data_IF_530729606844
#
_entry.id   IF_530729606844
#
_cell.length_a   1.000
_cell.length_b   1.000
_cell.length_c   1.000
_cell.angle_alpha   90.00
_cell.angle_beta   90.00
_cell.angle_gamma   90.00
#
_symmetry.space_group_name_H-M   'P 1'
#
loop_
_entity.id
_entity.type
_entity.pdbx_description
1 polymer ?
#
# COMPACT_ATOMS: atom_id res chain seq x y z
N UNK A 1 -3.92 13.07 -10.10
CA UNK A 1 -3.72 11.63 -10.99
C UNK A 1 -3.92 10.51 -10.25
N UNK A 2 -4.71 9.74 -10.73
CA UNK A 2 -5.36 8.15 -10.27
C UNK A 2 -3.83 7.88 -10.52
N UNK A 3 -3.66 6.43 -9.73
CA UNK A 3 -2.44 5.92 -9.66
C UNK A 3 -2.70 5.11 -11.28
N UNK A 4 -1.11 5.49 -11.85
CA UNK A 4 -0.95 5.06 -13.08
C UNK A 4 -0.10 4.31 -13.54
N UNK A 5 0.92 4.16 -12.47
CA UNK A 5 2.27 3.47 -12.61
C UNK A 5 2.33 2.93 -11.38
N UNK A 6 2.64 1.32 -10.89
CA UNK A 6 2.97 0.40 -10.36
C UNK A 6 3.84 -0.21 -10.12
N UNK A 7 4.97 -0.32 -10.24
CA UNK A 7 6.13 -1.31 -9.52
C UNK A 7 6.27 -2.57 -8.89
N UNK A 8 5.88 -3.71 -8.61
CA UNK A 8 6.09 -4.55 -7.79
C UNK A 8 7.54 -5.47 -7.79
N UNK A 9 7.77 -5.78 -6.74
CA UNK A 9 8.92 -6.68 -6.73
C UNK A 9 8.12 -7.75 -5.74
N UNK A 10 9.11 -9.25 -6.47
CA UNK A 10 8.35 -9.99 -6.29
C UNK A 10 10.15 -10.97 -5.08
N UNK A 11 9.80 -10.98 -4.20
CA UNK A 11 11.41 -11.57 -3.16
C UNK A 11 11.70 -13.23 -4.13
N UNK A 12 12.66 -13.17 -4.56
CA UNK A 12 12.61 -14.57 -4.78
C UNK A 12 13.00 -15.50 -3.92
N UNK A 13 12.89 -15.48 -3.21
CA UNK A 13 11.93 -16.05 -1.20
C UNK A 13 10.30 -16.27 -1.41
N UNK A 14 9.78 -15.48 -2.01
CA UNK A 14 8.49 -15.73 -2.27
C UNK A 14 8.20 -17.09 -2.79
N UNK A 15 7.80 -17.95 -2.13
CA UNK A 15 6.65 -19.44 -2.24
C UNK A 15 5.43 -18.86 -2.81
N UNK A 16 4.76 -17.47 -2.87
CA UNK A 16 3.64 -17.47 -3.73
C UNK A 16 3.82 -16.83 -5.01
N UNK A 17 2.60 -16.41 -6.05
CA UNK A 17 3.07 -15.42 -6.86
C UNK A 17 1.08 -14.53 -7.38
N UNK A 18 1.74 -13.22 -7.21
CA UNK A 18 0.82 -12.03 -7.00
C UNK A 18 0.60 -12.14 -8.85
N UNK A 19 1.31 -12.62 -9.61
CA UNK A 19 1.05 -12.04 -10.98
C UNK A 19 -0.50 -12.30 -11.22
N UNK A 20 -1.01 -13.45 -11.15
CA UNK A 20 -2.67 -13.16 -11.54
C UNK A 20 -3.37 -12.35 -10.95
N UNK A 21 -3.05 -11.99 -10.10
CA UNK A 21 -4.16 -10.65 -9.11
C UNK A 21 -3.26 -9.37 -9.85
N UNK A 22 -2.14 -9.23 -10.01
CA UNK A 22 -1.78 -7.67 -10.55
C UNK A 22 -2.26 -8.01 -12.63
N UNK A 23 -2.38 -9.17 -13.05
CA UNK A 23 -2.68 -9.30 -14.72
C UNK A 23 -4.34 -9.17 -14.51
N UNK A 24 -4.96 -9.63 -13.40
CA UNK A 24 -6.22 -9.38 -13.58
C UNK A 24 -6.55 -7.47 -13.20
N UNK A 25 -5.53 -7.10 -12.61
CA UNK A 25 -5.33 -5.46 -12.68
C UNK A 25 -5.01 -4.89 -13.93
N UNK A 26 -4.24 -5.30 -14.19
CA UNK A 26 -3.96 -4.56 -15.68
C UNK A 26 -4.85 -4.68 -16.53
N UNK A 27 -5.36 -6.09 -16.63
CA UNK A 27 -6.27 -6.12 -17.60
C UNK A 27 -8.04 -5.02 -17.88
N UNK A 28 -8.17 -5.05 -16.32
CA UNK A 28 -9.08 -4.39 -16.14
C UNK A 28 -8.95 -2.79 -15.98
N UNK A 29 -7.86 -2.72 -15.67
CA UNK A 29 -7.58 -0.49 -15.57
C UNK A 29 -6.54 -0.25 -16.10
N UNK A 30 -6.61 1.09 -16.12
CA UNK A 30 -5.32 2.08 -17.18
C UNK A 30 -3.82 2.01 -16.62
N UNK A 31 -3.63 1.37 -15.19
CA UNK A 31 -2.91 0.91 -14.42
C UNK A 31 -1.79 0.13 -15.21
N UNK A 32 -0.66 1.06 -15.42
CA UNK A 32 0.27 0.39 -15.60
C UNK A 32 1.46 -0.21 -14.60
N UNK A 33 0.85 -1.89 -14.55
CA UNK A 33 2.25 -2.58 -13.32
C UNK A 33 3.29 -3.12 -14.73
N UNK A 34 4.23 -3.06 -13.63
CA UNK A 34 5.90 -4.02 -13.83
C UNK A 34 6.02 -4.52 -12.95
N UNK A 35 6.33 -6.33 -13.05
CA UNK A 35 6.49 -6.48 -11.88
C UNK A 35 8.05 -6.85 -12.19
N UNK A 36 8.90 -6.71 -10.65
CA UNK A 36 10.49 -7.08 -10.90
C UNK A 36 10.52 -8.77 -10.18
N UNK A 37 10.90 -9.14 -10.84
CA UNK A 37 11.35 -10.82 -10.74
C UNK A 37 12.90 -11.01 -10.80
N UNK A 38 12.96 -12.30 -9.93
CA UNK A 38 14.73 -12.65 -9.66
C UNK A 38 15.70 -11.70 -9.07
N UNK A 39 17.29 -11.86 -9.45
CA UNK A 39 17.49 -11.11 -8.61
C UNK A 39 18.60 -10.14 -9.15
N UNK A 40 18.25 -9.63 -10.29
CA UNK A 40 18.87 -8.05 -10.99
C UNK A 40 18.29 -7.07 -10.17
N UNK A 41 17.42 -6.95 -9.91
CA UNK A 41 17.15 -5.23 -9.65
C UNK A 41 17.54 -5.26 -7.74
N UNK A 42 18.55 -6.56 -7.52
CA UNK A 42 19.00 -6.34 -6.16
C UNK A 42 20.82 -5.80 -6.43
N UNK A 43 21.19 -6.17 -7.45
CA UNK A 43 22.51 -6.03 -8.09
C UNK A 43 22.88 -4.57 -8.17
N UNK A 44 22.71 -3.55 -7.08
CA UNK A 44 23.45 -2.65 -6.91
C UNK A 44 25.07 -2.71 -7.14
N UNK A 45 25.20 -2.50 -8.55
CA UNK A 45 26.80 -2.93 -8.98
C UNK A 45 28.04 -2.53 -8.21
N UNK A 46 27.72 -2.09 -7.31
CA UNK A 46 29.41 -2.10 -6.55
C UNK A 46 28.83 -3.51 -5.38
N UNK A 47 27.80 -3.84 -5.46
CA UNK A 47 27.07 -5.31 -4.58
C UNK A 47 27.21 -6.45 -5.41
N UNK A 48 28.19 -6.64 -6.18
CA UNK A 48 28.23 -7.72 -6.65
C UNK A 48 28.57 -8.89 -5.54
N UNK A 49 28.03 -8.74 -4.89
CA UNK A 49 28.64 -9.66 -3.95
C UNK A 49 28.61 -11.18 -3.51
N UNK A 50 29.42 -12.16 -3.40
CA UNK A 50 29.84 -13.27 -4.13
C UNK A 50 28.81 -13.98 -2.35
N UNK A 51 28.51 -13.13 -1.32
CA UNK A 51 27.77 -13.19 -0.32
C UNK A 51 26.48 -14.02 -0.78
N UNK A 52 25.62 -13.09 -1.55
CA UNK A 52 24.26 -13.40 -1.91
C UNK A 52 24.36 -14.78 -2.24
N UNK A 53 24.84 -15.18 -3.30
CA UNK A 53 25.35 -16.59 -4.06
C UNK A 53 25.79 -17.40 -3.00
N UNK A 54 26.46 -17.35 -1.94
CA UNK A 54 26.83 -18.05 -0.95
C UNK A 54 26.45 -18.17 0.41
N UNK A 55 24.97 -17.56 0.15
CA UNK A 55 24.33 -17.28 1.70
C UNK A 55 24.40 -18.94 2.54
N UNK A 56 25.21 -18.57 3.34
CA UNK A 56 25.21 -20.29 4.34
C UNK A 56 23.43 -20.19 5.05
N UNK A 57 23.56 -21.65 5.42
CA UNK A 57 21.79 -21.79 5.72
C UNK A 57 21.30 -20.62 7.33
N UNK A 58 20.87 -20.07 7.08
CA UNK A 58 20.65 -18.18 7.42
C UNK A 58 20.25 -18.45 8.80
N UNK A 59 21.20 -18.35 9.83
CA UNK A 59 20.49 -17.67 11.50
C UNK A 59 19.61 -16.02 10.70
N UNK A 60 18.96 -15.81 12.14
CA UNK A 60 17.68 -14.82 12.33
C UNK A 60 18.09 -13.71 11.36
N UNK A 61 19.60 -12.79 12.53
CA UNK A 61 19.80 -11.59 11.89
C UNK A 61 20.19 -11.34 10.04
N UNK A 62 21.03 -12.30 9.85
CA UNK A 62 21.28 -12.74 7.88
C UNK A 62 19.93 -12.42 7.85
N UNK A 63 19.41 -12.77 7.98
CA UNK A 63 17.74 -13.40 7.22
C UNK A 63 17.40 -11.42 6.73
N UNK A 64 17.50 -10.65 8.57
CA UNK A 64 16.72 -9.57 8.41
C UNK A 64 17.74 -8.23 7.89
N UNK A 65 19.02 -8.29 7.81
CA UNK A 65 20.16 -7.78 7.01
C UNK A 65 19.37 -7.61 5.77
N UNK A 66 19.33 -8.69 5.11
CA UNK A 66 19.50 -9.14 3.91
C UNK A 66 17.81 -8.39 3.49
N UNK A 67 16.92 -8.55 4.27
CA UNK A 67 15.42 -8.02 3.94
C UNK A 67 15.35 -6.68 4.07
N UNK A 68 16.26 -5.65 4.49
CA UNK A 68 16.57 -4.40 4.41
C UNK A 68 16.99 -3.71 3.30
N UNK A 69 18.61 -4.44 3.17
CA UNK A 69 19.60 -4.26 2.09
C UNK A 69 18.33 -4.50 0.83
N UNK A 70 17.38 -5.57 0.50
CA UNK A 70 16.51 -6.11 -0.75
C UNK A 70 15.61 -4.61 -0.80
N UNK A 71 14.89 -4.43 0.35
CA UNK A 71 13.65 -3.57 0.32
C UNK A 71 14.59 -1.88 -0.29
N UNK A 72 16.12 -1.68 0.22
CA UNK A 72 16.79 -0.80 0.13
C UNK A 72 16.90 -0.38 -1.40
N UNK A 73 17.60 -1.54 -2.13
CA UNK A 73 17.81 -1.65 -3.34
C UNK A 73 16.87 -1.65 -4.53
N UNK A 74 15.49 -2.40 -4.01
CA UNK A 74 14.23 -2.06 -4.84
C UNK A 74 13.55 -0.60 -5.14
N UNK A 75 13.69 0.12 -3.70
CA UNK A 75 13.29 1.57 -3.77
C UNK A 75 13.84 2.81 -4.57
N UNK A 76 15.21 2.15 -4.65
CA UNK A 76 16.37 3.13 -5.05
C UNK A 76 16.16 2.92 -6.56
N UNK A 77 16.15 1.90 -7.15
CA UNK A 77 15.87 1.60 -8.04
C UNK A 77 14.97 1.67 -8.97
N UNK A 78 13.73 1.80 -8.22
CA UNK A 78 11.95 1.71 -8.78
C UNK A 78 12.35 3.74 -8.79
N UNK A 79 12.67 4.02 -7.55
CA UNK A 79 12.66 5.56 -8.30
C UNK A 79 13.49 6.30 -9.57
N UNK A 80 14.85 5.59 -9.68
CA UNK A 80 15.44 6.10 -9.98
C UNK A 80 14.61 5.36 -12.00
N UNK A 81 13.67 4.59 -12.09
CA UNK A 81 13.35 4.24 -13.02
C UNK A 81 11.89 5.32 -13.18
N UNK A 82 11.48 5.42 -12.14
CA UNK A 82 10.10 6.43 -12.20
C UNK A 82 10.83 7.84 -12.49
N UNK A 83 12.14 8.31 -12.94
CA UNK A 83 12.39 9.34 -13.53
C UNK A 83 12.84 9.60 -14.52
N UNK A 84 13.46 8.17 -14.56
CA UNK A 84 13.91 7.69 -16.36
C UNK A 84 12.56 7.78 -17.30
N UNK A 85 11.46 7.43 -16.53
CA UNK A 85 10.55 7.37 -17.82
C UNK A 85 9.31 8.94 -17.60
N UNK A 86 9.80 9.55 -16.68
CA UNK A 86 9.38 11.03 -17.01
C UNK A 86 8.24 11.29 -15.79
N UNK A 87 8.33 10.33 -14.32
CA UNK A 87 6.96 10.49 -13.12
C UNK A 87 8.12 11.69 -12.78
N UNK A 88 6.89 12.81 -12.09
CA UNK A 88 7.71 13.52 -11.07
C UNK A 88 7.22 13.17 -9.32
N UNK A 89 6.14 12.68 -9.62
CA UNK A 89 5.92 12.76 -7.94
C UNK A 89 5.55 11.14 -8.00
N UNK A 90 6.03 10.61 -6.80
CA UNK A 90 5.33 8.91 -6.19
C UNK A 90 4.90 8.34 -4.76
N UNK A 91 4.37 7.86 -4.20
CA UNK A 91 4.66 7.41 -3.08
C UNK A 91 5.47 5.78 -2.91
N UNK A 92 6.41 6.08 -2.21
CA UNK A 92 6.60 4.57 -1.32
C UNK A 92 5.80 3.99 0.11
N UNK A 93 5.09 3.25 -0.32
CA UNK A 93 4.13 2.45 0.68
C UNK A 93 4.60 1.39 0.94
N UNK A 94 4.02 0.90 2.10
CA UNK A 94 4.44 -1.23 2.87
C UNK A 94 2.82 -1.28 2.56
N UNK A 95 2.79 -2.55 2.23
CA UNK A 95 1.20 -3.84 1.82
C UNK A 95 0.46 -3.25 3.28
N UNK A 96 0.79 -2.61 4.38
CA UNK A 96 -0.41 -2.88 5.58
C UNK A 96 -0.08 -1.40 5.52
N UNK A 97 -0.24 -0.53 4.54
CA UNK A 97 -0.30 1.14 4.98
C UNK A 97 -1.11 1.72 3.79
N UNK A 98 -2.31 2.42 4.30
CA UNK A 98 -2.80 3.22 3.15
C UNK A 98 -2.48 4.68 2.94
N UNK A 99 -2.53 5.33 1.94
CA UNK A 99 -2.29 6.85 1.78
C UNK A 99 -3.90 7.19 1.80
N UNK A 100 -4.17 8.48 2.57
CA UNK A 100 -5.61 8.92 2.63
C UNK A 100 -5.79 10.21 2.90
N UNK A 101 -7.07 10.55 2.87
CA UNK A 101 -7.15 12.33 3.73
C UNK A 101 -7.55 12.10 4.95
N UNK A 102 -7.06 12.88 5.64
CA UNK A 102 -6.89 13.77 7.07
C UNK A 102 -8.21 13.75 7.49
N UNK A 103 -8.72 12.89 7.77
CA UNK A 103 -10.65 13.54 7.95
C UNK A 103 -10.82 13.70 9.57
N UNK A 104 -10.00 13.39 10.39
CA UNK A 104 -9.85 12.76 11.95
C UNK A 104 -9.61 13.94 12.41
N UNK A 105 -8.52 15.17 11.93
CA UNK A 105 -8.18 16.53 12.52
C UNK A 105 -9.49 17.61 13.41
N UNK A 106 -10.46 17.63 12.16
CA UNK A 106 -11.88 18.13 12.22
C UNK A 106 -12.57 17.66 13.09
N UNK A 107 -12.52 16.84 13.80
CA UNK A 107 -13.63 15.69 15.53
C UNK A 107 -12.67 16.05 16.82
N UNK A 108 -11.41 15.48 16.46
CA UNK A 108 -10.65 15.64 17.96
C UNK A 108 -10.06 16.98 18.15
N UNK A 109 -9.98 17.55 17.22
CA UNK A 109 -9.57 19.05 17.31
C UNK A 109 -10.80 19.91 18.16
N UNK A 110 -11.71 19.53 17.51
CA UNK A 110 -13.17 20.28 18.36
C UNK A 110 -13.36 19.69 19.82
N UNK A 111 -13.41 18.39 20.17
CA UNK A 111 -13.80 18.27 21.17
C UNK A 111 -12.78 18.72 22.35
N UNK A 112 -11.27 18.85 21.92
CA UNK A 112 -10.18 19.28 23.13
C UNK A 112 -9.75 20.53 23.48
N UNK A 113 -10.66 21.34 23.11
CA UNK A 113 -10.09 22.58 22.95
C UNK A 113 -11.31 23.58 23.00
N UNK A 114 -10.93 24.15 24.22
CA UNK A 114 -11.63 25.40 24.92
C UNK A 114 -10.51 26.44 24.36
N UNK A 115 -10.30 27.05 22.94
CA UNK A 115 -9.49 27.51 21.93
C UNK A 115 -9.23 28.50 22.09
N UNK A 116 -9.17 29.09 22.88
CA UNK A 116 -8.42 30.85 22.98
C UNK A 116 -7.51 31.07 21.14
N UNK A 117 -8.96 31.85 20.51
CA UNK A 117 -8.24 32.92 19.83
C UNK A 117 -7.22 32.38 18.63
N UNK A 118 -8.04 32.04 17.34
CA UNK A 118 -7.75 32.40 16.31
C UNK A 118 -6.65 31.66 15.24
N UNK A 119 -6.07 30.68 15.31
CA UNK A 119 -5.12 30.28 14.84
C UNK A 119 -5.74 29.29 13.31
N UNK A 120 -7.03 28.85 13.22
CA UNK A 120 -7.69 27.98 12.17
C UNK A 120 -9.08 28.47 12.04
N UNK A 121 -9.03 29.53 11.10
CA UNK A 121 -10.22 29.98 10.22
C UNK A 121 -10.96 29.08 10.00
N UNK A 122 -12.61 28.99 9.98
CA UNK A 122 -13.40 27.92 9.00
C UNK A 122 -13.27 27.84 7.51
N UNK A 123 -12.69 28.47 6.84
CA UNK A 123 -11.74 28.97 5.95
C UNK A 123 -11.37 27.35 5.41
N UNK A 124 -10.51 27.10 6.47
CA UNK A 124 -9.36 26.42 6.18
C UNK A 124 -9.92 24.57 6.58
N UNK A 125 -10.49 24.51 7.69
CA UNK A 125 -11.46 23.31 7.29
C UNK A 125 -12.20 23.11 6.04
N UNK A 126 -13.01 24.20 5.25
CA UNK A 126 -13.73 23.74 3.97
C UNK A 126 -12.87 22.99 3.31
N UNK A 127 -11.68 23.13 3.07
CA UNK A 127 -10.57 22.86 2.09
C UNK A 127 -10.10 21.41 1.77
N UNK A 128 -10.57 20.40 3.00
CA UNK A 128 -10.40 18.99 2.12
C UNK A 128 -11.34 18.56 1.74
N UNK A 129 -11.70 17.98 0.78
CA UNK A 129 -12.90 16.87 0.51
C UNK A 129 -13.18 15.92 1.63
N UNK A 130 -13.99 15.97 2.17
CA UNK A 130 -14.36 14.49 3.11
C UNK A 130 -14.65 13.44 2.69
N UNK A 131 -14.28 13.31 1.33
CA UNK A 131 -14.71 12.15 0.51
C UNK A 131 -13.71 12.02 -0.59
N UNK A 132 -12.82 11.25 -1.12
CA UNK A 132 -12.32 11.30 -2.47
C UNK A 132 -13.67 10.62 -3.84
N UNK A 133 -13.71 12.01 -4.17
CA UNK A 133 -14.45 11.62 -5.35
C UNK A 133 -15.72 12.29 -5.91
N UNK A 134 -15.21 13.52 -5.90
CA UNK A 134 -16.09 14.81 -7.51
C UNK A 134 -15.51 13.56 -8.42
N UNK A 135 -16.31 13.50 -9.12
CA UNK A 135 -15.73 12.79 -10.48
C UNK A 135 -14.38 13.44 -10.88
N UNK A 136 -13.43 12.73 -10.89
CA UNK A 136 -12.04 12.67 -11.43
C UNK A 136 -11.09 13.61 -10.58
N UNK A 137 -11.52 13.82 -9.37
CA UNK A 137 -10.66 14.41 -8.25
C UNK A 137 -9.96 12.91 -7.29
N UNK A 138 -9.00 12.65 -8.08
CA UNK A 138 -8.04 11.84 -6.98
C UNK A 138 -6.78 12.75 -6.01
N UNK A 139 -6.57 12.04 -5.03
CA UNK A 139 -5.32 12.95 -4.14
C UNK A 139 -4.56 13.53 -5.24
N UNK A 140 -3.56 13.01 -5.80
CA UNK A 140 -3.19 13.84 -6.55
C UNK A 140 -3.54 15.18 -7.34
N UNK A 141 -4.93 15.00 -8.12
CA UNK A 141 -5.38 16.18 -8.56
C UNK A 141 -5.40 17.31 -7.37
N UNK A 142 -6.24 16.73 -6.43
CA UNK A 142 -6.60 18.18 -5.09
C UNK A 142 -5.27 18.74 -4.67
N UNK A 143 -3.77 17.72 -4.54
CA UNK A 143 -2.54 18.08 -4.63
C UNK A 143 -2.20 19.26 -5.51
N UNK A 144 -2.41 18.76 -6.94
CA UNK A 144 -2.17 19.75 -8.37
C UNK A 144 -3.05 21.06 -8.07
N UNK A 145 -4.00 21.01 -7.60
CA UNK A 145 -4.87 22.65 -7.76
C UNK A 145 -4.64 23.35 -6.39
N UNK A 146 -4.19 22.38 -5.43
CA UNK A 146 -3.97 23.28 -4.24
C UNK A 146 -2.37 23.24 -3.42
N UNK A 147 -1.86 22.47 -3.97
CA UNK A 147 -0.72 22.58 -3.95
C UNK A 147 0.61 23.53 -4.18
N UNK A 148 0.09 23.93 -5.33
CA UNK A 148 0.35 25.06 -5.80
C UNK A 148 1.20 26.77 -4.95
N UNK A 149 0.24 26.60 -3.62
CA UNK A 149 -0.12 27.81 -2.70
C UNK A 149 1.46 27.71 -2.12
N UNK A 150 2.45 28.16 -3.05
CA UNK A 150 4.03 27.70 -2.56
C UNK A 150 4.59 26.83 -1.50
N UNK A 151 4.10 26.32 -0.24
CA UNK A 151 4.68 25.59 0.94
C UNK A 151 4.95 23.91 0.65
N UNK A 152 3.75 23.61 0.01
CA UNK A 152 4.08 21.60 0.81
C UNK A 152 4.47 21.11 -0.64
N UNK A 153 3.96 21.44 -1.74
CA UNK A 153 4.76 20.52 -3.16
C UNK A 153 5.36 21.40 -3.99
N UNK A 154 6.40 22.49 -3.46
CA UNK A 154 6.79 23.18 -4.34
C UNK A 154 7.62 22.23 -5.56
N UNK A 155 8.24 22.86 -6.61
CA UNK A 155 9.16 22.12 -7.62
C UNK A 155 10.64 21.56 -7.02
N UNK A 156 11.02 22.56 -6.45
CA UNK A 156 12.11 22.39 -5.50
C UNK A 156 12.20 21.15 -4.37
N UNK A 157 10.82 20.87 -3.38
CA UNK A 157 10.99 20.03 -2.35
C UNK A 157 11.44 18.46 -2.34
N UNK A 158 12.31 17.84 -2.42
CA UNK A 158 12.45 16.22 -3.11
C UNK A 158 11.22 15.57 -2.12
N UNK A 159 11.01 15.71 -0.89
CA UNK A 159 10.04 15.21 -0.49
C UNK A 159 9.32 15.66 0.56
N UNK A 160 8.07 15.27 0.77
CA UNK A 160 6.88 15.26 1.91
C UNK A 160 6.89 14.17 2.60
N UNK A 161 6.98 14.34 3.90
CA UNK A 161 6.36 13.06 5.10
C UNK A 161 5.33 13.62 5.38
N UNK A 162 4.10 12.28 5.71
CA UNK A 162 3.15 12.44 6.20
C UNK A 162 2.60 12.16 7.82
N UNK A 163 2.13 12.39 8.32
CA UNK A 163 2.28 11.63 9.37
C UNK A 163 1.27 10.13 9.81
N UNK A 164 2.04 9.23 10.12
CA UNK A 164 0.95 7.74 10.46
C UNK A 164 0.32 7.98 11.35
N UNK A 165 -1.23 7.16 10.77
CA UNK A 165 -2.21 6.70 12.26
C UNK A 165 -1.92 5.51 12.44
N UNK A 166 -1.77 4.50 13.83
CA UNK A 166 -2.14 3.68 13.64
C UNK A 166 -3.52 2.90 13.96
N UNK A 167 -3.94 2.18 13.28
CA UNK A 167 -4.73 0.93 13.53
C UNK A 167 -4.96 0.04 14.72
N UNK A 168 -6.12 -0.43 15.08
CA UNK A 168 -5.60 -1.78 16.12
C UNK A 168 -6.37 -3.13 15.20
N UNK A 169 -5.94 -4.38 15.70
CA UNK A 169 -6.71 -5.40 15.30
C UNK A 169 -8.02 -5.56 15.71
N UNK A 170 -8.31 -4.53 16.64
CA UNK A 170 -9.69 -4.81 16.99
C UNK A 170 -10.47 -4.72 16.02
N UNK A 171 -11.52 -5.60 15.68
CA UNK A 171 -12.20 -6.09 14.83
C UNK A 171 -13.68 -5.32 15.22
N UNK A 172 -14.02 -4.36 14.09
CA UNK A 172 -15.50 -3.68 15.01
C UNK A 172 -16.78 -5.56 15.09
N UNK A 173 -17.67 -5.19 15.67
CA UNK A 173 -18.64 -6.50 15.70
C UNK A 173 -19.65 -6.64 14.25
N UNK A 174 -19.66 -7.78 13.67
CA UNK A 174 -20.52 -7.46 12.39
C UNK A 174 -21.59 -6.73 12.94
N UNK A 175 -22.59 -6.95 13.67
CA UNK A 175 -23.65 -5.38 13.72
C UNK A 175 -23.30 -4.45 13.76
N UNK A 176 -22.51 -4.22 14.21
CA UNK A 176 -21.80 -2.07 13.93
C UNK A 176 -21.85 -2.52 12.27
N UNK A 177 -21.26 -3.42 11.50
CA UNK A 177 -20.81 -2.66 10.41
C UNK A 177 -22.29 -3.05 9.75
N UNK A 178 -22.61 -3.70 10.21
CA UNK A 178 -24.46 -4.02 9.37
C UNK A 178 -25.36 -2.98 9.91
N UNK A 179 -25.31 -2.83 10.65
CA UNK A 179 -26.15 -1.61 11.56
C UNK A 179 -25.49 0.32 11.25
N UNK A 180 -24.27 -0.05 10.97
CA UNK A 180 -23.35 1.68 10.90
C UNK A 180 -23.51 2.16 9.81
N UNK A 181 -23.84 2.64 9.42
CA UNK A 181 -24.11 3.62 8.26
C UNK A 181 -23.46 3.61 6.73
N UNK A 182 -22.56 1.90 6.77
CA UNK A 182 -22.06 0.89 5.80
C UNK A 182 -23.69 0.73 5.40
N UNK A 183 -24.49 0.97 5.05
CA UNK A 183 -25.45 0.74 3.57
C UNK A 183 -24.42 0.72 2.74
N UNK A 184 -23.44 -0.11 2.86
CA UNK A 184 -22.75 -0.04 0.73
C UNK A 184 -24.03 -0.15 -0.16
N UNK A 185 -23.65 0.38 -1.04
CA UNK A 185 -25.25 0.78 -2.17
C UNK A 185 -25.89 -0.38 -2.72
N UNK A 186 -24.93 -1.69 -2.59
CA UNK A 186 -25.32 -3.64 -2.39
C UNK A 186 -26.08 -3.95 -1.84
N UNK A 187 -26.51 -3.43 -0.15
CA UNK A 187 -27.82 -4.16 -0.17
C UNK A 187 -28.95 -4.01 -0.97
N UNK A 188 -28.96 -3.62 -1.91
CA UNK A 188 -30.14 -3.69 -3.03
C UNK A 188 -30.09 -4.67 -4.27
N UNK A 189 -28.48 -4.71 -4.29
CA UNK A 189 -28.19 -6.03 -5.53
C UNK A 189 -27.73 -6.90 -5.35
N UNK A 190 -27.78 -7.60 -3.58
CA UNK A 190 -28.04 -8.47 -3.33
C UNK A 190 -29.69 -9.17 -2.70
N UNK A 191 -30.15 -7.89 -2.98
CA UNK A 191 -32.00 -8.47 -2.64
C UNK A 191 -32.79 -8.50 -4.36
N UNK A 192 -32.44 -8.45 -5.64
CA UNK A 192 -32.92 -8.37 -6.78
C UNK A 192 -32.90 -9.47 -7.72
N UNK A 193 -32.33 -10.73 -7.48
CA UNK A 193 -31.73 -12.00 -7.67
C UNK A 193 -32.49 -12.97 -7.38
N UNK A 194 -33.43 -13.27 -7.87
CA UNK A 194 -33.99 -15.14 -7.43
C UNK A 194 -32.62 -16.19 -7.77
N UNK A 195 -31.52 -16.07 -8.04
CA UNK A 195 -30.88 -17.00 -8.41
C UNK A 195 -30.15 -16.60 -7.31
N UNK A 196 -29.66 -18.31 -6.77
CA UNK A 196 -28.85 -18.20 -5.19
C UNK A 196 -27.53 -18.78 -5.79
N UNK A 197 -27.02 -17.83 -6.95
CA UNK A 197 -25.41 -18.24 -7.88
C UNK A 197 -24.53 -16.67 -7.55
N UNK A 198 -25.21 -16.08 -7.39
CA UNK A 198 -24.12 -14.50 -7.19
C UNK A 198 -23.53 -14.20 -6.22
N UNK A 199 -22.44 -14.28 -6.49
CA UNK A 199 -21.39 -14.30 -5.20
C UNK A 199 -21.44 -12.45 -4.42
N UNK A 200 -21.75 -13.17 -3.07
CA UNK A 200 -22.40 -12.52 -1.93
C UNK A 200 -20.72 -11.78 -1.36
N UNK A 201 -20.77 -9.70 -1.56
CA UNK A 201 -19.53 -9.44 -1.12
C UNK A 201 -19.47 -9.55 0.54
N UNK A 202 -18.47 -9.78 0.64
CA UNK A 202 -17.85 -10.48 2.03
C UNK A 202 -16.70 -9.51 2.91
N UNK A 203 -17.82 -9.06 3.12
CA UNK A 203 -17.08 -7.95 4.46
C UNK A 203 -15.87 -8.25 4.99
N UNK A 204 -15.99 -9.03 5.42
CA UNK A 204 -14.53 -10.38 6.53
C UNK A 204 -13.61 -10.19 6.50
N UNK A 205 -13.32 -10.85 5.09
CA UNK A 205 -12.29 -10.70 3.84
C UNK A 205 -11.57 -9.39 3.58
N UNK A 206 -12.60 -8.30 3.69
CA UNK A 206 -11.22 -6.79 3.86
C UNK A 206 -10.81 -6.33 4.80
N UNK A 207 -9.95 -7.09 5.25
CA UNK A 207 -9.54 -6.82 7.12
C UNK A 207 -8.79 -5.32 6.85
N UNK A 208 -8.77 -4.71 5.76
CA UNK A 208 -9.36 -3.26 6.47
C UNK A 208 -10.45 -2.37 6.97
N UNK A 209 -11.67 -2.86 6.49
CA UNK A 209 -12.48 -2.69 6.45
C UNK A 209 -12.90 -3.05 7.78
N UNK A 210 -12.63 -3.72 8.81
CA UNK A 210 -12.54 -3.97 10.09
C UNK A 210 -12.09 -3.31 10.77
N UNK A 211 -10.69 -2.96 10.64
CA UNK A 211 -10.24 -2.34 11.38
C UNK A 211 -10.42 -0.99 11.47
N UNK A 212 -11.44 -0.36 12.72
CA UNK A 212 -11.76 1.21 12.78
C UNK A 212 -11.06 1.55 13.53
N UNK A 213 -10.83 0.98 14.35
CA UNK A 213 -10.10 1.33 15.97
C UNK A 213 -8.88 2.16 16.13
N UNK A 214 -8.28 3.38 16.37
CA UNK A 214 -6.75 3.74 15.89
C UNK A 214 -6.36 4.44 17.21
N UNK A 215 -4.67 4.58 17.31
CA UNK A 215 -4.38 4.87 18.37
C UNK A 215 -4.73 6.90 18.36
N UNK A 216 -4.63 7.30 19.33
CA UNK A 216 -4.79 8.44 19.58
C UNK A 216 -4.00 9.39 19.04
N UNK A 217 -4.20 10.63 17.77
CA UNK A 217 -3.53 11.33 17.40
C UNK A 217 -2.34 11.62 18.35
N UNK A 218 -2.78 12.15 19.31
CA UNK A 218 -1.37 12.81 20.43
C UNK A 218 -0.76 11.59 21.16
N UNK A 219 -0.76 10.44 21.27
CA UNK A 219 -0.10 9.62 21.48
C UNK A 219 0.58 8.53 20.31
N UNK A 220 0.02 9.16 19.14
CA UNK A 220 1.22 8.71 18.32
C UNK A 220 2.30 9.90 18.25
N UNK A 221 2.52 10.38 19.16
CA UNK A 221 3.80 11.31 19.05
C UNK A 221 4.96 10.70 20.47
N UNK A 222 5.92 10.16 19.90
CA UNK A 222 7.25 10.33 20.87
C UNK A 222 7.71 11.26 21.10
N UNK A 223 6.97 11.97 22.41
CA UNK A 223 7.61 13.02 23.20
C UNK A 223 7.01 14.33 22.51
N UNK A 224 5.55 14.32 22.09
CA UNK A 224 5.05 15.37 21.30
C UNK A 224 5.43 15.59 19.75
N UNK A 225 5.80 14.27 19.47
CA UNK A 225 6.23 14.67 17.90
C UNK A 225 5.45 13.40 16.90
N UNK A 226 4.67 13.77 16.21
CA UNK A 226 3.81 12.53 15.07
C UNK A 226 4.59 11.92 15.12
N UNK A 227 4.97 10.54 15.40
CA UNK A 227 5.20 9.40 14.56
C UNK A 227 5.33 9.22 12.47
N UNK A 228 6.61 9.72 12.03
CA UNK A 228 6.57 9.87 10.72
C UNK A 228 6.07 8.84 9.93
N UNK A 229 5.19 8.92 9.40
CA UNK A 229 5.00 7.61 7.88
C UNK A 229 5.60 7.94 6.84
N UNK A 230 5.04 7.40 5.40
CA UNK A 230 5.61 7.43 4.79
C UNK A 230 5.75 8.68 3.71
N UNK A 231 6.49 8.60 2.64
CA UNK A 231 6.91 10.35 2.13
C UNK A 231 6.33 9.72 0.76
N UNK A 232 5.34 10.89 0.13
CA UNK A 232 5.38 11.53 -0.92
C UNK A 232 6.95 12.13 -2.02
N UNK A 233 7.55 11.53 -2.80
CA UNK A 233 8.56 11.82 -2.91
C UNK A 233 8.50 12.45 -4.79
N UNK A 234 9.33 13.31 -4.73
CA UNK A 234 9.67 14.28 -6.49
C UNK A 234 10.71 13.42 -6.94
N UNK A 235 10.83 12.35 -7.78
CA UNK A 235 11.35 11.30 -8.28
C UNK A 235 12.15 12.09 -9.48
N UNK A 236 11.99 13.41 -10.27
CA UNK A 236 12.04 14.00 -10.68
C UNK A 236 13.63 14.73 -9.81
N UNK A 237 13.48 15.40 -8.97
CA UNK A 237 14.94 15.53 -7.77
C UNK A 237 15.62 14.45 -7.70
N UNK A 238 15.03 13.36 -7.65
CA UNK A 238 16.04 12.15 -7.46
C UNK A 238 17.31 11.90 -7.73
N UNK A 239 18.46 12.79 -7.42
CA UNK A 239 20.25 12.26 -7.82
C UNK A 239 19.88 10.85 -8.41
N UNK A 240 21.02 10.69 -9.74
CA UNK A 240 21.00 9.44 -10.22
C UNK A 240 21.86 8.81 -9.06
N UNK A 241 22.93 9.39 -8.62
CA UNK A 241 23.37 8.34 -6.86
C UNK A 241 23.04 8.54 -5.94
N UNK A 242 21.09 8.54 -5.66
CA UNK A 242 20.69 8.47 -4.77
C UNK A 242 20.97 6.80 -4.11
N UNK A 243 21.15 6.57 -3.36
CA UNK A 243 20.36 5.25 -2.66
C UNK A 243 19.61 5.72 -1.27
N UNK A 244 18.47 4.94 -1.53
CA UNK A 244 17.76 4.88 0.08
C UNK A 244 18.43 3.84 0.88
N UNK A 245 18.92 4.18 1.90
CA UNK A 245 19.41 3.63 3.07
C UNK A 245 18.36 2.77 3.74
N UNK A 246 17.33 3.58 4.29
CA UNK A 246 16.25 2.98 5.16
C UNK A 246 14.96 2.57 4.23
N UNK A 247 14.26 1.45 4.28
CA UNK A 247 13.13 1.64 3.31
C UNK A 247 11.86 1.98 4.08
N UNK A 248 11.87 1.74 5.68
CA UNK A 248 10.87 2.30 6.64
C UNK A 248 10.79 3.78 6.59
N UNK A 249 11.51 4.81 6.62
CA UNK A 249 12.71 6.16 6.26
C UNK A 249 13.16 6.72 5.01
N UNK A 250 12.37 6.29 3.72
CA UNK A 250 13.44 6.36 2.40
C UNK A 250 13.99 7.54 2.17
N UNK A 251 13.37 8.43 2.95
CA UNK A 251 13.97 10.31 2.59
C UNK A 251 13.64 11.06 4.03
N UNK A 252 13.88 10.25 5.10
CA UNK A 252 13.98 11.11 6.58
C UNK A 252 15.03 12.23 6.88
N UNK A 253 16.09 11.64 6.09
CA UNK A 253 16.98 12.96 6.93
C UNK A 253 17.91 13.79 5.66
N UNK A 254 16.59 13.85 4.53
CA UNK A 254 16.99 14.34 3.27
C UNK A 254 15.71 15.28 2.73
N UNK A 255 14.71 14.83 3.22
CA UNK A 255 13.33 15.87 3.75
C UNK A 255 13.98 16.91 4.74
N UNK A 256 14.53 17.60 4.92
CA UNK A 256 15.25 18.90 5.11
C UNK A 256 14.78 19.99 5.26
N UNK A 257 13.97 20.66 6.12
CA UNK A 257 12.95 21.72 6.01
C UNK A 257 11.76 21.27 6.93
N UNK A 258 10.51 22.42 7.28
CA UNK A 258 9.88 22.43 8.16
C UNK A 258 8.70 21.23 8.29
N UNK A 259 8.84 20.48 7.22
CA UNK A 259 8.17 19.25 6.84
C UNK A 259 7.38 18.33 8.19
N UNK A 260 8.23 18.31 8.42
CA UNK A 260 8.39 17.70 10.15
C UNK A 260 8.35 18.08 11.32
N UNK A 261 8.29 19.79 11.81
CA UNK A 261 8.19 20.34 12.51
C UNK A 261 6.66 21.09 12.73
N UNK A 262 6.04 20.61 11.86
CA UNK A 262 4.76 21.62 11.64
C UNK A 262 3.35 20.47 10.86
N UNK A 263 3.58 19.37 11.54
CA UNK A 263 2.41 18.18 11.26
C UNK A 263 1.38 18.82 12.27
N UNK A 264 1.21 20.21 11.97
CA UNK A 264 -0.13 20.48 12.83
C UNK A 264 -1.53 20.84 12.08
N UNK A 265 -2.37 20.42 12.68
CA UNK A 265 -3.63 21.07 12.57
C UNK A 265 -4.15 21.34 10.67
N UNK A 266 -3.42 21.33 9.45
CA UNK A 266 -3.80 21.48 8.35
C UNK A 266 -2.87 20.66 7.06
N UNK A 267 -2.75 19.31 7.59
CA UNK A 267 -2.38 18.69 6.75
C UNK A 267 -3.45 17.72 5.87
N UNK A 268 -3.29 18.08 4.07
CA UNK A 268 -4.63 17.33 3.86
C UNK A 268 -4.55 15.78 4.25
N UNK A 269 -3.18 15.17 4.61
CA UNK A 269 -3.27 14.02 3.66
C UNK A 269 -2.57 12.99 4.90
N UNK A 270 -2.67 11.57 5.36
CA UNK A 270 -2.26 10.75 6.28
C UNK A 270 -1.57 9.54 5.65
N UNK A 271 -1.19 8.70 6.44
CA UNK A 271 -0.82 7.14 6.24
C UNK A 271 -1.61 6.53 7.88
N UNK A 272 -2.61 5.35 6.84
CA UNK A 272 -2.76 4.58 8.08
C UNK A 272 -2.19 3.42 7.88
N UNK A 273 -1.57 3.08 8.95
CA UNK A 273 -0.81 1.87 9.00
C UNK A 273 -1.79 0.72 9.98
N UNK A 274 -1.73 -0.65 9.59
CA UNK A 274 -2.55 -1.47 10.21
C UNK A 274 -1.54 -2.46 10.80
N UNK A 275 -2.08 -3.14 12.29
CA UNK A 275 -1.43 -3.70 12.61
C UNK A 275 -1.51 -5.46 11.85
N UNK A 276 -2.80 -5.69 11.40
CA UNK A 276 -3.42 -6.73 11.12
C UNK A 276 -3.60 -8.06 12.47
N UNK A 277 -4.06 -9.13 11.70
CA UNK A 277 -4.21 -10.13 12.77
C UNK A 277 -3.29 -10.78 13.57
N UNK A 278 -3.33 -11.06 14.45
CA UNK A 278 -1.99 -11.77 15.67
C UNK A 278 -1.38 -12.77 14.57
N UNK A 279 -2.47 -13.48 13.56
CA UNK A 279 -1.54 -14.29 12.71
C UNK A 279 -0.60 -14.03 11.73
N UNK A 280 -0.84 -12.59 11.00
CA UNK A 280 -0.27 -12.10 9.85
C UNK A 280 0.70 -11.41 10.99
N UNK A 281 1.10 -11.01 12.29
CA UNK A 281 1.90 -10.35 12.74
C UNK A 281 2.84 -11.18 12.75
N UNK A 282 2.54 -12.57 13.42
CA UNK A 282 3.39 -14.22 13.44
C UNK A 282 3.80 -14.51 12.30
N UNK A 283 3.21 -14.21 11.63
CA UNK A 283 3.79 -14.83 10.13
C UNK A 283 5.45 -13.89 9.92
N UNK A 284 5.79 -13.02 10.50
CA UNK A 284 7.53 -12.51 10.73
C UNK A 284 7.96 -13.25 11.84
N UNK A 285 9.31 -13.76 11.76
CA UNK A 285 10.08 -14.14 12.47
C UNK A 285 10.41 -13.51 14.02
N UNK A 286 10.24 -12.17 13.63
CA UNK A 286 10.89 -11.34 14.78
C UNK A 286 9.54 -10.93 15.76
N UNK A 287 8.50 -11.04 15.82
CA UNK A 287 7.43 -10.67 15.98
C UNK A 287 6.83 -11.26 16.58
N UNK A 288 6.57 -11.36 17.87
CA UNK A 288 6.01 -12.07 19.22
C UNK A 288 4.42 -11.73 19.78
N UNK A 289 3.94 -12.35 20.35
CA UNK A 289 2.63 -12.37 20.29
C UNK A 289 2.41 -10.82 21.85
N UNK A 290 3.25 -10.98 22.20
CA UNK A 290 3.61 -9.83 23.57
C UNK A 290 3.61 -8.35 22.75
N UNK A 291 4.59 -8.35 21.43
CA UNK A 291 4.61 -6.77 21.22
C UNK A 291 3.14 -6.77 20.58
N UNK A 292 2.70 -7.47 19.99
CA UNK A 292 1.33 -7.39 19.12
C UNK A 292 0.58 -6.87 20.39
N UNK A 293 0.18 -7.97 21.03
CA UNK A 293 -0.45 -7.25 22.60
C UNK A 293 -0.36 -5.74 23.14
N UNK A 294 1.28 -5.68 23.21
CA UNK A 294 1.83 -4.27 23.13
C UNK A 294 1.41 -3.12 22.52
N UNK A 295 1.46 -3.63 21.46
CA UNK A 295 0.68 -2.38 20.16
C UNK A 295 -0.47 -2.25 19.87
N UNK A 296 -1.68 -3.62 20.66
CA UNK A 296 -2.69 -3.16 20.05
C UNK A 296 -3.55 -2.98 21.78
N UNK A 297 -2.75 -2.60 22.89
CA UNK A 297 -3.09 -2.60 24.58
C UNK A 297 -3.00 -1.06 24.85
N UNK A 298 -3.26 -0.34 23.59
CA UNK A 298 -3.07 1.03 23.80
C UNK A 298 -4.62 1.13 24.50
N UNK A 299 -4.65 2.14 25.67
CA UNK A 299 -5.86 2.14 26.37
C UNK A 299 -7.23 2.25 25.31
N UNK A 300 -8.11 1.69 25.18
CA UNK A 300 -9.66 1.39 24.07
C UNK A 300 -10.30 2.78 24.59
N UNK A 301 -9.53 3.83 24.09
CA UNK A 301 -10.32 5.15 24.03
C UNK A 301 -10.89 5.36 22.38
N UNK A 302 -12.02 4.70 22.25
CA UNK A 302 -12.99 4.12 21.69
C UNK A 302 -12.82 5.39 19.70
N UNK A 303 -11.74 5.66 19.39
CA UNK A 303 -11.91 6.53 18.06
C UNK A 303 -11.95 5.51 17.58
N UNK A 304 -13.30 5.30 16.07
CA UNK A 304 -13.68 4.81 14.99
C UNK A 304 -13.47 5.90 14.20
N UNK A 305 -12.38 5.29 13.15
CA UNK A 305 -12.31 5.80 11.53
C UNK A 305 -12.67 5.02 10.78
N UNK A 306 -13.90 5.44 10.02
CA UNK A 306 -14.82 5.05 8.95
C UNK A 306 -14.43 5.48 7.55
N UNK A 307 -12.93 6.03 7.60
CA UNK A 307 -12.93 6.94 6.25
C UNK A 307 -12.32 6.06 5.20
N UNK A 308 -11.98 4.80 5.43
CA UNK A 308 -11.64 3.71 4.77
C UNK A 308 -13.04 3.01 4.03
N UNK A 309 -13.72 2.94 4.58
CA UNK A 309 -14.90 2.53 4.42
C UNK A 309 -15.89 3.23 2.71
N UNK A 310 -15.81 4.15 2.61
CA UNK A 310 -16.10 5.10 1.64
C UNK A 310 -15.38 4.96 0.53
N UNK A 311 -13.98 4.56 0.47
CA UNK A 311 -13.49 4.49 -0.86
C UNK A 311 -13.74 3.54 -1.92
N UNK A 312 -14.41 2.11 -1.16
CA UNK A 312 -15.11 1.02 -1.48
C UNK A 312 -16.30 1.19 -3.02
N UNK A 313 -17.02 1.59 -2.29
CA UNK A 313 -17.84 2.29 -3.22
C UNK A 313 -17.77 2.67 -4.32
N UNK A 314 -16.82 3.87 -4.22
CA UNK A 314 -16.75 4.74 -5.21
C UNK A 314 -15.33 4.11 -6.40
N UNK A 315 -14.57 2.59 -5.61
CA UNK A 315 -14.23 1.81 -6.92
C UNK A 315 -14.85 1.24 -7.39
N UNK A 316 -16.17 0.71 -6.60
CA UNK A 316 -16.88 -0.32 -7.87
C UNK A 316 -17.05 0.73 -8.62
N UNK A 317 -17.54 2.20 -8.45
CA UNK A 317 -18.36 3.10 -9.63
C UNK A 317 -17.60 3.43 -10.29
N UNK A 318 -16.30 3.47 -10.06
CA UNK A 318 -15.07 3.76 -10.97
C UNK A 318 -14.80 2.16 -12.09
N UNK A 319 -15.08 0.98 -11.58
CA UNK A 319 -14.70 0.08 -11.97
C UNK A 319 -16.29 -0.10 -13.00
N UNK A 320 -17.08 0.46 -12.99
CA UNK A 320 -18.20 0.24 -13.58
C UNK A 320 -18.10 1.44 -14.51
N UNK A 321 -17.72 2.25 -14.72
CA UNK A 321 -17.52 3.31 -15.40
C UNK A 321 -16.34 2.89 -16.45
N UNK A 322 -15.36 2.11 -16.32
CA UNK A 322 -14.20 1.85 -17.23
C UNK A 322 -14.86 0.68 -17.68
N UNK A 323 -15.57 -0.36 -17.08
CA UNK A 323 -16.09 -1.23 -18.33
C UNK A 323 -17.11 -0.75 -19.03
N UNK A 324 -17.95 0.19 -18.73
CA UNK A 324 -18.67 0.35 -20.02
C UNK A 324 -18.37 1.55 -21.09
N UNK A 325 -16.56 1.76 -20.80
CA UNK A 325 -16.21 2.36 -21.73
C UNK A 325 -15.62 1.07 -22.75
N UNK A 326 -15.23 -0.32 -22.07
CA UNK A 326 -14.76 -1.09 -22.55
C UNK A 326 -15.58 -1.92 -23.65
N UNK A 327 -17.01 -1.43 -23.26
CA UNK A 327 -18.10 -2.69 -23.68
C UNK A 327 -18.69 -1.80 -24.39
N UNK A 328 -18.59 -0.55 -24.98
CA UNK A 328 -18.79 0.26 -26.01
C UNK A 328 -17.85 0.25 -27.47
N UNK A 329 -16.44 -0.27 -27.15
CA UNK A 329 -15.92 -0.56 -27.83
C UNK A 329 -15.69 -2.11 -28.35
N UNK A 330 -16.11 -2.58 -27.68
CA UNK A 330 -15.38 -4.27 -28.22
C UNK A 330 -17.02 -4.99 -28.59
N UNK A 331 -18.16 -4.66 -27.70
CA UNK A 331 -19.32 -5.70 -27.34
C UNK A 331 -19.58 -6.57 -27.29
N UNK A 332 -18.58 -6.95 -25.61
CA UNK A 332 -18.80 -8.33 -25.24
C UNK A 332 -18.99 -8.16 -23.87
N UNK A 333 -19.96 -8.86 -23.66
CA UNK A 333 -20.42 -9.14 -22.03
C UNK A 333 -19.03 -9.20 -21.08
N UNK A 334 -18.80 -8.04 -20.72
CA UNK A 334 -18.20 -7.73 -19.59
C UNK A 334 -19.19 -8.57 -18.10
N UNK A 335 -18.23 -8.83 -17.19
CA UNK A 335 -18.59 -9.58 -15.76
C UNK A 335 -19.66 -7.73 -15.27
N UNK A 336 -20.14 -7.94 -14.13
CA UNK A 336 -20.84 -6.79 -13.38
C UNK A 336 -19.50 -6.28 -12.73
N UNK A 337 -19.44 -4.94 -12.53
CA UNK A 337 -17.95 -4.60 -11.71
C UNK A 337 -18.18 -4.77 -10.83
N UNK A 338 -19.24 -5.14 -9.96
CA UNK A 338 -19.26 -5.20 -8.47
C UNK A 338 -18.35 -6.83 -8.31
N UNK A 339 -18.54 -7.90 -9.16
CA UNK A 339 -18.29 -9.54 -9.69
C UNK A 339 -16.66 -8.69 -10.24
N UNK A 340 -16.50 -8.28 -10.34
CA UNK A 340 -15.15 -7.87 -11.01
C UNK A 340 -14.43 -7.13 -9.96
N UNK A 341 -14.73 -6.30 -9.30
CA UNK A 341 -14.17 -5.28 -7.68
C UNK A 341 -13.86 -6.69 -6.86
N UNK A 342 -14.75 -7.74 -6.96
CA UNK A 342 -15.10 -8.91 -5.56
C UNK A 342 -13.86 -9.78 -5.89
N UNK A 343 -13.64 -9.81 -7.87
CA UNK A 343 -12.61 -10.70 -8.16
C UNK A 343 -11.14 -10.08 -7.62
N UNK A 344 -10.98 -9.04 -7.75
CA UNK A 344 -9.88 -8.20 -8.37
C UNK A 344 -9.26 -8.36 -6.54
N UNK A 345 -10.24 -8.29 -5.71
CA UNK A 345 -10.04 -7.89 -4.20
C UNK A 345 -9.89 -9.38 -3.67
N UNK A 346 -11.09 -9.47 -3.21
CA UNK A 346 -11.58 -10.92 -2.06
C UNK A 346 -11.08 -12.25 -3.11
N UNK A 347 -11.65 -12.27 -4.21
CA UNK A 347 -11.41 -13.55 -4.31
C UNK A 347 -9.82 -13.82 -4.57
N UNK A 348 -8.88 -13.02 -5.03
CA UNK A 348 -7.37 -12.83 -5.23
C UNK A 348 -7.15 -12.86 -3.36
N UNK A 349 -7.35 -12.57 -2.88
CA UNK A 349 -7.06 -12.67 -1.36
C UNK A 349 -7.59 -14.22 -0.93
N UNK A 350 -8.71 -14.81 -1.24
CA UNK A 350 -8.75 -15.78 -1.07
C UNK A 350 -7.66 -17.34 -1.40
N UNK A 351 -7.77 -16.85 -2.68
CA UNK A 351 -6.90 -17.54 -3.70
C UNK A 351 -5.40 -17.62 -3.26
N UNK A 352 -4.94 -16.55 -2.75
CA UNK A 352 -3.32 -16.56 -2.27
C UNK A 352 -3.06 -16.97 -1.07
N UNK A 353 -4.18 -17.14 0.26
CA UNK A 353 -4.61 -17.72 1.31
C UNK A 353 -4.58 -19.14 1.29
N UNK A 354 -5.18 -19.22 0.76
CA UNK A 354 -5.02 -20.75 0.33
C UNK A 354 -4.18 -21.95 -0.60
N UNK A 355 -3.39 -21.00 -1.28
CA UNK A 355 -2.04 -21.27 -1.90
C UNK A 355 -0.77 -21.27 -0.34
N UNK A 356 -0.78 -20.30 0.24
CA UNK A 356 -0.32 -19.77 1.04
C UNK A 356 -0.19 -20.99 2.66
N UNK A 357 -1.53 -21.36 2.21
CA UNK A 357 -1.99 -22.56 3.74
C UNK A 357 -1.43 -23.94 2.88
N UNK A 358 -2.10 -24.30 1.85
CA UNK A 358 -0.93 -24.96 0.96
C UNK A 358 0.44 -25.52 1.41
N UNK A 359 1.21 -24.87 1.11
CA UNK A 359 2.52 -24.13 1.00
C UNK A 359 2.89 -24.65 2.47
N UNK A 360 2.02 -24.03 3.19
CA UNK A 360 2.40 -24.42 4.67
C UNK A 360 2.27 -25.77 5.19
N UNK A 361 1.38 -26.56 4.74
CA UNK A 361 0.93 -27.57 5.33
C UNK A 361 1.89 -28.58 4.74
N UNK A 362 2.14 -28.47 3.35
CA UNK A 362 3.30 -29.45 2.74
C UNK A 362 4.58 -29.18 3.50
N UNK A 363 4.93 -27.86 3.67
CA UNK A 363 6.44 -27.82 4.68
C UNK A 363 6.58 -28.38 5.93
N UNK A 364 5.20 -28.15 6.60
CA UNK A 364 5.18 -28.93 7.87
C UNK A 364 4.82 -30.72 7.57
N UNK A 365 4.76 -30.89 6.51
CA UNK A 365 4.75 -32.90 6.24
C UNK A 365 6.21 -32.91 5.75
N UNK A 366 7.15 -31.91 5.95
CA UNK A 366 8.28 -32.30 5.09
C UNK A 366 8.49 -32.37 3.52
N UNK A 367 7.54 -31.92 2.84
CA UNK A 367 7.21 -32.07 1.55
C UNK A 367 7.62 -30.80 0.59
N UNK A 368 8.07 -31.31 -0.24
CA UNK A 368 8.93 -30.26 -1.59
C UNK A 368 7.27 -29.83 -1.82
N UNK A 369 7.83 -28.08 -1.59
CA UNK A 369 7.02 -27.40 -2.52
C UNK A 369 7.93 -26.88 -4.03
N UNK A 370 6.85 -27.07 -4.80
CA UNK A 370 7.45 -26.73 -6.21
C UNK A 370 7.74 -25.72 -6.34
N UNK A 371 8.94 -25.05 -6.44
CA UNK A 371 9.35 -23.91 -6.72
C UNK A 371 8.16 -23.29 -7.64
N UNK A 372 7.16 -22.17 -8.02
CA UNK A 372 6.33 -21.29 -7.93
C UNK A 372 6.62 -20.74 -9.84
N UNK A 373 7.92 -20.52 -9.47
CA UNK A 373 8.81 -19.88 -10.90
C UNK A 373 9.86 -20.37 -11.06
N UNK A 374 10.31 -20.31 -12.75
CA UNK A 374 11.18 -20.65 -13.41
C UNK A 374 12.22 -20.40 -13.15
N UNK A 375 12.58 -18.96 -12.47
CA UNK A 375 13.71 -18.44 -11.60
C UNK A 375 14.07 -19.23 -10.51
N UNK A 376 13.04 -19.81 -10.18
CA UNK A 376 13.06 -20.20 -8.32
C UNK A 376 14.21 -21.88 -8.65
N UNK A 377 13.50 -22.35 -9.99
CA UNK A 377 14.14 -24.01 -10.24
C UNK A 377 15.55 -23.76 -10.18
N UNK A 378 16.39 -24.49 -9.38
CA UNK A 378 17.90 -24.42 -9.37
C UNK A 378 18.22 -24.31 -10.79
N UNK A 379 19.15 -23.34 -11.01
CA UNK A 379 19.53 -22.92 -12.05
C UNK A 379 21.08 -24.15 -12.35
N UNK A 380 20.63 -25.00 -13.00
CA UNK A 380 20.87 -26.08 -13.73
C UNK A 380 21.74 -25.72 -15.05
N UNK A 381 21.74 -24.84 -15.70
CA UNK A 381 22.50 -24.28 -16.39
C UNK A 381 22.49 -22.48 -16.62
N UNK A 382 24.29 -22.62 -15.97
CA UNK A 382 24.39 -21.25 -15.86
C UNK A 382 24.50 -20.05 -16.72
N UNK A 383 24.53 -21.11 -18.55
CA UNK A 383 24.56 -20.52 -19.65
C UNK A 383 23.10 -19.50 -19.83
N UNK A 384 22.05 -20.05 -19.09
CA UNK A 384 20.58 -19.70 -19.53
C UNK A 384 20.19 -18.70 -18.82
N UNK A 385 21.20 -18.11 -17.46
CA UNK A 385 20.90 -17.12 -16.49
C UNK A 385 22.08 -15.82 -16.91
N UNK A 386 23.02 -16.27 -18.09
CA UNK A 386 23.87 -15.33 -18.25
C UNK A 386 23.04 -14.29 -19.75
N UNK A 387 22.53 -15.30 -20.33
CA UNK A 387 21.47 -14.94 -21.58
C UNK A 387 20.73 -13.98 -21.46
N UNK A 388 19.34 -14.68 -20.54
CA UNK A 388 18.62 -13.42 -19.96
C UNK A 388 18.55 -12.60 -19.07
N UNK A 389 20.10 -12.23 -18.58
CA UNK A 389 20.83 -10.80 -18.51
C UNK A 389 21.39 -9.71 -19.29
N UNK A 390 21.97 -10.80 -20.96
CA UNK A 390 22.13 -10.36 -21.69
C UNK A 390 21.02 -9.49 -22.78
N UNK A 391 20.01 -9.88 -22.63
CA UNK A 391 18.63 -9.87 -23.21
C UNK A 391 18.04 -8.48 -22.55
N UNK A 392 17.53 -8.53 -21.11
CA UNK A 392 17.35 -7.13 -20.10
C UNK A 392 18.75 -6.50 -20.69
N UNK A 393 19.52 -5.94 -20.75
CA UNK A 393 20.94 -5.24 -20.95
C UNK A 393 20.68 -4.58 -22.27
N UNK A 394 20.07 -5.63 -23.08
CA UNK A 394 19.34 -4.66 -24.77
C UNK A 394 18.15 -3.92 -24.76
N UNK A 395 17.32 -4.93 -23.82
CA UNK A 395 15.88 -3.95 -23.48
C UNK A 395 15.75 -2.85 -22.89
N UNK A 396 17.77 -2.43 -21.74
CA UNK A 396 17.57 -1.00 -21.48
C UNK A 396 18.62 -0.09 -22.18
N UNK A 397 18.74 -0.49 -23.75
CA UNK A 397 20.17 0.18 -24.02
C UNK A 397 18.96 1.47 -24.45
N UNK A 398 19.31 2.45 -24.84
CA UNK A 398 18.93 3.70 -25.29
C UNK A 398 18.25 3.60 -26.91
#
# INVERSE_FOLDING_TARGET
>A
MPLRRLIVAIDPLSITNPEPILDAWKNHTKLKITTWTGNWYWKISEWQDPILDKMPPIGDKVIDDTKLLRQSSFYTNCLQRLKMEGFSWTVIIDTDEYFTYNSIMSAELMHNKTIHDGVLSAESRKRLPSFVGRQNETIAHWIHQHGTKESVMSNKSLCIVYPRLQFFSKVENKEQLDNGSLQLPFGQVASRGGSSSTPRFDLEAFHTLQYTSHDRFDRSFKGGKPLPGKSLVNAALVKDDYKVKNPHAPFTFKCKGDVYSQITEGWPFRVHQYSGSLKVWLSRPERTKEMWEQRNKLEHQNHNDHSLTKWFPEFVRLLESEQQQQQQQQHEDTDDALVLAFRLTQKAHDDAYDETMDIFHRLTLNQTVPPKYEWDKPLGDKRKASRLIQEFQRDLAP
#
